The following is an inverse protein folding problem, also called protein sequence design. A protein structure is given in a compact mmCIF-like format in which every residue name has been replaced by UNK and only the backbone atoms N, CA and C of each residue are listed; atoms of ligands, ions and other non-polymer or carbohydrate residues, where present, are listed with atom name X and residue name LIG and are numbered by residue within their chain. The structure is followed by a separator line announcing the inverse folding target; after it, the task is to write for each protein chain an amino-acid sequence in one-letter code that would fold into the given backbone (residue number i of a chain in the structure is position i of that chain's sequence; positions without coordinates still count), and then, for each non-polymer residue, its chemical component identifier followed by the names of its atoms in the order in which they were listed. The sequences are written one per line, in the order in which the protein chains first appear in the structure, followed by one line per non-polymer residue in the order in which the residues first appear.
data_IF_088533944497
#
_entry.id   IF_088533944497
#
_cell.length_a   1.000
_cell.length_b   1.000
_cell.length_c   1.000
_cell.angle_alpha   90.00
_cell.angle_beta   90.00
_cell.angle_gamma   90.00
#
_symmetry.space_group_name_H-M   'P 1'
#
loop_
_entity.id
_entity.type
_entity.pdbx_description
1 polymer ?
#
# COMPACT_ATOMS: atom_id res chain seq x y z
N UNK A 1 18.19 -46.69 -23.20
CA UNK A 1 18.19 -44.77 -23.34
C UNK A 1 17.52 -44.23 -22.06
N UNK A 2 16.32 -44.77 -21.98
CA UNK A 2 16.17 -44.18 -20.36
C UNK A 2 16.37 -43.95 -19.61
N UNK A 3 16.96 -45.15 -19.31
CA UNK A 3 17.80 -45.20 -17.59
C UNK A 3 18.97 -44.27 -17.96
N UNK A 4 19.91 -44.07 -18.84
CA UNK A 4 21.08 -43.07 -18.95
C UNK A 4 20.45 -41.59 -18.80
N UNK A 5 19.34 -41.32 -19.64
CA UNK A 5 18.68 -40.21 -19.12
C UNK A 5 18.44 -39.55 -17.66
N UNK A 6 17.92 -40.78 -16.43
CA UNK A 6 17.54 -40.86 -15.63
C UNK A 6 18.38 -41.03 -14.64
N UNK A 7 19.67 -41.52 -14.93
CA UNK A 7 20.87 -41.12 -14.29
C UNK A 7 21.32 -39.87 -14.56
N UNK A 8 21.71 -39.28 -15.86
CA UNK A 8 21.78 -38.01 -15.94
C UNK A 8 21.15 -36.98 -15.61
N UNK A 9 20.24 -37.10 -15.13
CA UNK A 9 19.23 -36.25 -14.50
C UNK A 9 19.52 -35.99 -13.00
N UNK A 10 19.39 -37.61 -12.45
CA UNK A 10 19.74 -37.73 -10.73
C UNK A 10 21.12 -37.36 -10.09
N UNK A 11 22.01 -37.56 -11.29
CA UNK A 11 23.57 -37.21 -10.69
C UNK A 11 23.79 -35.09 -10.82
N UNK A 12 22.76 -34.44 -11.68
CA UNK A 12 22.57 -33.13 -11.56
C UNK A 12 21.49 -32.34 -10.81
N UNK A 13 21.35 -33.36 -9.52
CA UNK A 13 19.81 -32.53 -8.78
C UNK A 13 20.73 -31.19 -8.55
N UNK A 14 19.48 -30.33 -8.64
CA UNK A 14 19.36 -28.87 -8.28
C UNK A 14 20.46 -28.46 -7.26
N UNK A 15 20.90 -29.41 -6.10
CA UNK A 15 21.31 -28.93 -4.97
C UNK A 15 22.77 -28.63 -5.21
N UNK A 16 23.47 -27.50 -4.21
CA UNK A 16 24.41 -27.36 -4.39
C UNK A 16 24.86 -26.10 -2.97
N UNK A 17 25.90 -25.93 -2.57
CA UNK A 17 26.45 -24.72 -1.86
C UNK A 17 26.57 -23.27 -2.61
N UNK A 18 26.93 -22.25 -2.06
CA UNK A 18 27.11 -21.39 -2.58
C UNK A 18 28.43 -20.64 -3.02
N UNK A 19 29.62 -21.72 -2.40
CA UNK A 19 30.67 -21.93 -2.99
C UNK A 19 31.13 -22.77 -4.31
N UNK A 20 29.95 -22.75 -4.79
CA UNK A 20 29.66 -23.96 -6.30
C UNK A 20 30.04 -25.70 -5.91
N UNK A 21 29.84 -25.83 -4.33
CA UNK A 21 29.76 -27.62 -4.06
C UNK A 21 28.73 -27.91 -4.66
N UNK A 22 28.26 -28.73 -5.73
CA UNK A 22 27.23 -30.04 -5.93
C UNK A 22 27.11 -30.97 -5.11
N UNK A 23 25.60 -30.89 -4.71
CA UNK A 23 25.46 -32.20 -3.66
C UNK A 23 24.61 -32.19 -2.55
N UNK A 24 24.78 -32.62 -1.49
CA UNK A 24 24.15 -32.44 -0.18
C UNK A 24 25.06 -31.81 0.47
N UNK A 25 24.53 -30.71 1.37
CA UNK A 25 24.69 -30.11 2.00
C UNK A 25 26.11 -30.23 2.96
N UNK A 26 26.35 -31.96 3.05
CA UNK A 26 27.39 -32.87 4.32
C UNK A 26 28.31 -33.10 2.94
N UNK A 27 27.96 -32.76 1.92
CA UNK A 27 28.85 -33.66 0.84
C UNK A 27 30.31 -32.83 0.74
N UNK A 28 31.41 -33.21 0.80
CA UNK A 28 32.87 -32.84 0.61
C UNK A 28 32.97 -31.77 -0.90
N UNK A 29 33.92 -30.93 -0.66
CA UNK A 29 34.13 -30.29 -1.52
C UNK A 29 34.91 -31.04 -2.39
N UNK A 30 33.96 -31.49 -3.75
CA UNK A 30 34.35 -32.94 -4.49
C UNK A 30 33.76 -32.41 -6.55
N UNK A 31 33.00 -31.76 -6.61
CA UNK A 31 32.08 -31.58 -7.85
C UNK A 31 32.10 -29.80 -7.75
N UNK A 32 32.41 -29.19 -8.97
CA UNK A 32 32.62 -27.76 -8.72
C UNK A 32 31.21 -27.41 -9.55
N UNK A 33 29.74 -27.98 -8.82
CA UNK A 33 28.61 -27.67 -10.07
C UNK A 33 27.04 -27.06 -9.04
N UNK A 34 26.41 -26.21 -9.17
CA UNK A 34 25.32 -25.78 -9.35
C UNK A 34 24.52 -25.18 -10.64
N UNK A 35 23.59 -25.91 -10.24
CA UNK A 35 22.28 -26.22 -11.87
C UNK A 35 22.12 -24.28 -11.91
N UNK A 36 22.04 -23.97 -13.08
CA UNK A 36 21.06 -23.04 -13.55
C UNK A 36 20.07 -22.59 -13.20
N UNK A 37 19.17 -23.44 -13.16
CA UNK A 37 17.86 -23.45 -12.46
C UNK A 37 17.67 -22.91 -11.01
N UNK A 38 18.78 -23.02 -9.84
CA UNK A 38 18.83 -22.54 -8.94
C UNK A 38 19.54 -21.44 -8.47
N UNK A 39 20.46 -20.76 -9.56
CA UNK A 39 20.55 -19.46 -9.62
C UNK A 39 19.83 -18.72 -10.30
N UNK A 40 18.93 -18.99 -11.00
CA UNK A 40 18.17 -17.91 -11.68
C UNK A 40 16.79 -17.92 -10.80
N UNK A 41 16.17 -19.07 -10.45
CA UNK A 41 15.33 -19.05 -9.53
C UNK A 41 15.78 -17.89 -7.97
N UNK A 42 16.49 -18.26 -7.75
CA UNK A 42 16.90 -17.79 -6.26
C UNK A 42 17.17 -16.05 -6.80
N UNK A 43 17.50 -15.55 -7.86
CA UNK A 43 18.03 -14.38 -8.02
C UNK A 43 17.38 -13.71 -8.38
N UNK A 44 15.71 -14.23 -8.94
CA UNK A 44 14.53 -13.74 -9.45
C UNK A 44 13.53 -13.40 -8.58
N UNK A 45 13.39 -14.15 -7.23
CA UNK A 45 13.19 -14.10 -6.51
C UNK A 45 13.36 -13.23 -4.92
N UNK A 46 14.54 -12.94 -4.91
CA UNK A 46 14.83 -11.95 -4.88
C UNK A 46 14.88 -10.40 -5.17
N UNK A 47 15.08 -10.57 -6.40
CA UNK A 47 15.23 -8.94 -7.32
C UNK A 47 13.01 -9.05 -7.13
N UNK A 48 12.31 -10.04 -7.30
CA UNK A 48 11.03 -9.62 -7.28
C UNK A 48 10.38 -9.05 -6.02
N UNK A 49 11.14 -9.99 -4.46
CA UNK A 49 10.57 -9.48 -3.69
C UNK A 49 11.08 -7.60 -2.98
N UNK A 50 12.45 -7.25 -3.93
CA UNK A 50 12.81 -6.32 -3.45
C UNK A 50 11.79 -4.94 -4.24
N UNK A 51 11.42 -5.54 -5.72
CA UNK A 51 10.60 -4.81 -6.68
C UNK A 51 9.22 -4.51 -6.12
N UNK A 52 8.62 -5.87 -5.70
CA UNK A 52 7.82 -5.65 -4.69
C UNK A 52 7.73 -4.69 -3.41
N UNK A 53 8.57 -4.23 -2.53
CA UNK A 53 8.74 -3.55 -1.75
C UNK A 53 9.16 -2.01 -2.14
N UNK A 54 9.59 -2.09 -3.38
CA UNK A 54 10.07 -0.79 -3.90
C UNK A 54 8.51 0.05 -4.54
N UNK A 55 7.94 -1.09 -4.97
CA UNK A 55 6.40 -0.84 -5.65
C UNK A 55 5.97 -0.23 -4.52
N UNK A 56 4.95 -0.85 -3.00
CA UNK A 56 5.02 -0.32 -2.06
C UNK A 56 5.48 0.73 -1.90
N UNK A 57 6.34 1.36 -1.32
CA UNK A 57 7.03 2.58 -1.37
C UNK A 57 6.79 3.76 -2.20
N UNK A 58 6.77 3.61 -3.31
CA UNK A 58 6.79 4.52 -4.64
C UNK A 58 4.98 4.65 -4.37
N UNK A 59 4.15 3.81 -4.17
CA UNK A 59 2.71 3.75 -3.82
C UNK A 59 2.53 5.18 -3.45
N UNK A 60 2.89 4.47 -2.05
CA UNK A 60 2.14 5.30 -0.82
C UNK A 60 3.00 6.33 -0.90
N UNK A 61 4.29 6.55 -1.36
CA UNK A 61 4.85 7.63 -1.43
C UNK A 61 3.97 8.69 -2.39
N UNK A 62 3.42 8.18 -3.72
CA UNK A 62 2.93 9.28 -4.34
C UNK A 62 1.16 9.58 -3.80
N UNK A 63 0.87 8.63 -3.17
CA UNK A 63 -0.54 8.80 -2.44
C UNK A 63 -0.37 9.99 -1.58
N UNK A 64 0.72 10.00 -0.85
CA UNK A 64 1.30 10.67 0.34
C UNK A 64 1.52 12.25 -0.67
N UNK A 65 1.82 12.55 -1.37
CA UNK A 65 2.10 13.44 -2.50
C UNK A 65 1.09 13.94 -2.86
N UNK A 66 0.41 13.19 -3.76
CA UNK A 66 -0.76 13.73 -4.13
C UNK A 66 -2.23 14.26 -3.03
N UNK A 67 -1.94 13.62 -1.79
CA UNK A 67 -2.74 14.52 -0.45
C UNK A 67 -1.79 15.62 0.47
N UNK A 68 -0.60 15.86 -0.28
CA UNK A 68 0.36 17.08 0.16
C UNK A 68 0.82 16.68 1.79
N UNK A 69 0.98 15.11 2.08
CA UNK A 69 1.21 14.78 3.77
C UNK A 69 2.47 14.07 3.56
N UNK A 70 3.42 13.79 2.37
CA UNK A 70 4.28 13.56 2.43
C UNK A 70 5.65 13.92 2.95
N UNK A 71 5.65 15.23 3.67
CA UNK A 71 6.32 15.66 4.47
C UNK A 71 6.49 15.41 5.82
N UNK A 72 5.03 15.57 6.36
CA UNK A 72 4.61 15.58 6.93
C UNK A 72 3.40 15.88 7.48
N UNK A 73 2.62 15.93 8.79
CA UNK A 73 1.40 16.32 9.36
C UNK A 73 1.80 18.45 9.48
N UNK A 74 0.72 19.13 9.07
CA UNK A 74 0.40 20.25 9.53
C UNK A 74 0.50 20.50 10.99
N UNK A 75 0.92 21.43 11.82
CA UNK A 75 0.26 21.89 13.04
C UNK A 75 -0.97 21.90 13.42
N UNK A 76 -1.12 22.80 12.67
CA UNK A 76 -2.45 23.49 12.99
C UNK A 76 -3.97 22.94 12.00
N UNK A 77 -3.57 21.63 10.89
CA UNK A 77 -4.75 20.66 10.75
C UNK A 77 -4.41 19.64 10.79
N UNK A 78 -4.31 19.33 12.64
CA UNK A 78 -3.70 17.72 13.05
C UNK A 78 -5.04 16.90 12.72
N UNK A 79 -5.28 15.85 12.01
CA UNK A 79 -6.60 15.25 11.55
C UNK A 79 -7.02 14.46 12.79
N UNK A 80 -6.86 14.49 13.43
CA UNK A 80 -7.31 14.05 14.78
C UNK A 80 -8.01 15.01 15.84
N UNK A 81 -7.16 16.42 15.71
CA UNK A 81 -7.80 17.31 16.66
C UNK A 81 -9.05 17.74 15.92
N UNK A 82 -9.03 17.84 14.33
CA UNK A 82 -10.12 18.91 13.89
C UNK A 82 -11.57 17.22 13.86
N UNK A 83 -11.28 16.26 14.06
CA UNK A 83 -12.53 14.99 14.32
C UNK A 83 -13.51 15.94 15.54
N UNK A 84 -12.37 16.44 16.69
CA UNK A 84 -12.92 16.86 17.79
C UNK A 84 -14.00 17.61 17.48
N UNK A 85 -13.27 19.06 16.90
CA UNK A 85 -14.28 20.28 16.74
C UNK A 85 -15.04 19.65 15.24
N UNK A 86 -15.41 19.42 14.72
CA UNK A 86 -16.79 17.92 13.83
C UNK A 86 -17.67 18.11 14.39
N UNK A 87 -17.35 16.98 15.66
CA UNK A 87 -18.85 16.66 16.49
C UNK A 87 -18.74 18.10 17.46
N UNK A 88 -18.43 18.33 17.66
CA UNK A 88 -18.51 19.79 18.71
C UNK A 88 -19.55 20.95 18.38
N UNK A 89 -19.75 20.81 16.86
CA UNK A 89 -20.32 21.87 16.10
C UNK A 89 -21.90 21.51 15.57
N UNK A 90 -22.17 21.15 15.66
CA UNK A 90 -23.67 20.05 15.57
C UNK A 90 -24.84 20.44 16.54
N UNK A 91 -25.22 20.88 17.33
CA UNK A 91 -26.19 20.32 18.17
C UNK A 91 -27.41 19.41 17.50
N UNK A 92 -27.86 18.33 18.50
CA UNK A 92 -28.35 17.28 17.98
C UNK A 92 -30.13 17.74 17.20
N UNK A 93 -30.24 19.01 17.87
CA UNK A 93 -31.42 20.11 17.41
C UNK A 93 -31.34 20.47 15.91
N UNK A 94 -30.55 20.99 15.88
CA UNK A 94 -29.81 21.04 14.37
C UNK A 94 -29.71 20.06 13.35
N UNK A 95 -29.80 19.23 13.29
CA UNK A 95 -29.63 17.80 12.57
C UNK A 95 -30.95 17.70 12.41
N UNK A 96 -31.58 17.74 13.26
CA UNK A 96 -33.22 17.49 13.65
C UNK A 96 -34.45 19.04 12.46
N UNK A 97 -33.56 19.93 12.33
CA UNK A 97 -34.07 20.62 11.44
C UNK A 97 -33.63 20.34 9.73
N UNK A 98 -32.47 20.22 9.65
CA UNK A 98 -32.18 19.27 8.14
C UNK A 98 -33.28 18.46 7.78
N UNK A 99 -33.26 16.93 8.55
CA UNK A 99 -33.88 15.97 8.28
C UNK A 99 -35.50 16.12 8.33
N UNK A 100 -35.98 17.11 9.06
CA UNK A 100 -37.95 17.65 9.05
C UNK A 100 -37.64 18.52 7.38
N UNK A 101 -36.60 18.98 7.27
CA UNK A 101 -36.79 20.16 5.98
C UNK A 101 -36.30 19.37 4.61
N UNK A 102 -36.01 18.48 4.41
CA UNK A 102 -35.89 17.16 3.50
C UNK A 102 -36.81 16.35 3.49
N UNK A 103 -37.58 15.89 4.51
CA UNK A 103 -38.47 14.86 4.02
C UNK A 103 -40.07 14.78 3.95
N UNK A 104 -40.23 16.56 4.17
CA UNK A 104 -41.65 17.72 4.25
C UNK A 104 -41.11 18.44 2.77
N UNK A 105 -41.54 17.78 1.33
CA UNK A 105 -40.69 18.55 0.30
C UNK A 105 -42.03 19.29 -0.12
N UNK A 106 -41.78 20.42 0.63
CA UNK A 106 -41.96 22.13 0.15
C UNK A 106 -40.85 22.95 -0.69
N UNK A 107 -40.82 22.95 -1.72
CA UNK A 107 -40.45 23.70 -2.93
C UNK A 107 -41.10 25.39 -2.09
N UNK A 108 -40.41 26.43 -2.52
CA UNK A 108 -40.51 27.52 -2.03
C UNK A 108 -40.43 28.11 -1.09
N UNK A 109 -39.84 29.08 -0.47
CA UNK A 109 -39.95 30.98 -0.36
C UNK A 109 -38.56 31.34 0.44
N UNK A 110 -37.91 31.87 -0.27
CA UNK A 110 -36.76 32.75 0.34
C UNK A 110 -37.46 33.91 -0.31
N UNK A 111 -38.29 34.90 0.05
CA UNK A 111 -38.40 36.42 -0.16
C UNK A 111 -38.04 37.09 0.84
N UNK A 112 -36.63 37.94 1.03
CA UNK A 112 -37.09 38.90 1.74
C UNK A 112 -35.80 39.19 3.06
N UNK A 113 -35.15 39.76 3.05
CA UNK A 113 -34.57 41.18 3.44
C UNK A 113 -33.17 41.70 3.29
N UNK A 114 -33.12 42.76 2.25
CA UNK A 114 -31.94 43.18 2.38
C UNK A 114 -32.28 44.79 2.54
N UNK A 115 -32.20 45.27 3.60
CA UNK A 115 -32.17 46.68 4.45
C UNK A 115 -31.37 47.07 5.43
N UNK A 116 -31.08 47.89 5.96
CA UNK A 116 -30.34 48.28 7.05
C UNK A 116 -29.18 48.23 7.38
N UNK A 117 -27.95 49.09 6.65
CA UNK A 117 -26.69 49.01 7.62
C UNK A 117 -26.63 50.64 6.69
N UNK A 118 -27.60 52.18 7.27
CA UNK A 118 -26.93 53.04 7.65
C UNK A 118 -26.55 53.22 8.76
N UNK A 119 -25.55 54.02 8.44
CA UNK A 119 -23.89 54.39 9.71
C UNK A 119 -23.63 55.58 9.03
N UNK A 120 -24.27 56.57 9.93
CA UNK A 120 -24.21 58.15 10.38
C UNK A 120 -22.64 58.46 9.70
#
# INVERSE_FOLDING_TARGET
MKDLRCQSVTQIAPLGSLNSVGGVATEINAVNYVSPRSWLATSHFVLGFFLFVGHLWHAGRARAAAASFEKGIDRDLEPESQIEHVFQGHSINDGLRYFVGTCVGAPWVYTGHQEDQVID
#
